data_IF_684280685838
#
_entry.id   IF_684280685838
#
_cell.length_a   1.000
_cell.length_b   1.000
_cell.length_c   1.000
_cell.angle_alpha   90.00
_cell.angle_beta   90.00
_cell.angle_gamma   90.00
#
_symmetry.space_group_name_H-M   'P 1'
#
loop_
_entity.id
_entity.type
_entity.pdbx_description
1 polymer ?
#
# COMPACT_ATOMS: atom_id res chain seq x y z
N UNK A 1 44.61 -1.60 -31.54
CA UNK A 1 44.23 -1.33 -31.02
C UNK A 1 43.83 -2.41 -29.72
N UNK A 2 44.80 -2.04 -28.50
CA UNK A 2 44.72 -3.07 -27.58
C UNK A 2 43.37 -3.36 -27.24
N UNK A 3 43.00 -4.61 -28.14
CA UNK A 3 41.70 -5.27 -27.85
C UNK A 3 41.33 -5.48 -26.22
N UNK A 4 40.47 -4.47 -25.42
CA UNK A 4 40.07 -4.73 -24.10
C UNK A 4 39.38 -6.09 -23.76
N UNK A 5 40.09 -6.80 -22.93
CA UNK A 5 39.52 -8.30 -22.52
C UNK A 5 38.86 -8.01 -21.41
N UNK A 6 37.06 -7.61 -22.14
CA UNK A 6 36.20 -7.34 -20.67
C UNK A 6 35.13 -8.33 -20.84
N UNK A 7 34.94 -8.69 -19.54
CA UNK A 7 33.56 -9.50 -19.68
C UNK A 7 32.26 -8.58 -18.49
N UNK A 8 31.09 -9.12 -18.71
CA UNK A 8 29.94 -8.79 -18.35
C UNK A 8 29.01 -9.54 -17.64
N UNK A 9 28.16 -9.88 -16.61
CA UNK A 9 27.48 -10.41 -16.18
C UNK A 9 25.86 -9.31 -16.08
N UNK A 10 25.15 -10.12 -16.46
CA UNK A 10 23.82 -9.33 -16.68
C UNK A 10 22.53 -10.24 -16.30
N UNK A 11 21.99 -10.28 -15.57
CA UNK A 11 20.93 -11.28 -14.90
C UNK A 11 21.60 -12.78 -14.83
N UNK A 12 20.88 -12.92 -15.95
CA UNK A 12 21.09 -14.98 -15.90
C UNK A 12 22.58 -15.12 -17.23
N UNK A 13 23.04 -14.08 -17.71
CA UNK A 13 23.85 -13.91 -18.61
C UNK A 13 25.18 -13.45 -18.31
N UNK A 14 26.35 -13.87 -19.20
CA UNK A 14 27.77 -14.06 -18.63
C UNK A 14 27.88 -13.54 -20.60
N UNK A 15 28.43 -12.79 -20.96
CA UNK A 15 29.26 -11.81 -21.99
C UNK A 15 30.64 -11.68 -22.01
N UNK A 16 31.72 -12.54 -22.99
CA UNK A 16 33.09 -12.23 -22.56
C UNK A 16 33.16 -11.29 -24.01
N UNK A 17 33.63 -10.44 -24.42
CA UNK A 17 34.06 -9.48 -25.13
C UNK A 17 35.51 -9.62 -25.97
N UNK A 18 35.53 -9.12 -26.92
CA UNK A 18 37.08 -8.70 -28.02
C UNK A 18 36.93 -10.18 -28.67
N UNK A 19 37.77 -9.63 -29.68
CA UNK A 19 37.90 -10.03 -30.73
C UNK A 19 38.24 -11.75 -30.98
N UNK A 20 37.77 -12.54 -31.99
CA UNK A 20 37.57 -13.75 -31.98
C UNK A 20 38.69 -14.82 -31.42
N UNK A 21 39.78 -13.89 -31.97
CA UNK A 21 40.96 -15.03 -31.44
C UNK A 21 41.72 -15.21 -30.21
N UNK A 22 40.71 -14.02 -29.35
CA UNK A 22 40.69 -14.43 -28.08
C UNK A 22 39.54 -14.86 -27.31
N UNK A 23 38.85 -14.32 -27.66
CA UNK A 23 37.34 -14.50 -26.95
C UNK A 23 36.67 -15.87 -27.16
N UNK A 24 37.33 -16.88 -28.68
CA UNK A 24 36.48 -18.35 -28.95
C UNK A 24 37.81 -19.14 -27.73
N UNK A 25 38.64 -19.16 -28.21
CA UNK A 25 39.40 -20.02 -27.58
C UNK A 25 39.05 -19.97 -25.78
N UNK A 26 38.65 -18.75 -25.36
CA UNK A 26 38.68 -18.54 -23.90
C UNK A 26 37.51 -19.10 -23.17
N UNK A 27 36.57 -18.87 -24.13
CA UNK A 27 34.96 -19.19 -24.17
C UNK A 27 34.86 -21.19 -24.03
N UNK A 28 35.74 -21.67 -25.02
CA UNK A 28 35.72 -22.99 -25.06
C UNK A 28 36.55 -23.38 -23.44
N UNK A 29 37.37 -22.88 -23.19
CA UNK A 29 38.27 -23.18 -22.00
C UNK A 29 37.33 -23.02 -20.73
N UNK A 30 36.26 -21.73 -20.80
CA UNK A 30 35.60 -21.86 -20.36
C UNK A 30 34.20 -23.00 -19.78
N UNK A 31 34.37 -23.74 -20.81
CA UNK A 31 32.87 -24.87 -21.38
C UNK A 31 33.25 -25.54 -20.91
N UNK A 32 35.01 -25.93 -21.03
CA UNK A 32 35.53 -27.40 -21.01
C UNK A 32 35.41 -27.11 -18.97
N UNK A 33 36.04 -25.93 -18.83
CA UNK A 33 35.53 -26.00 -16.98
C UNK A 33 34.27 -26.50 -16.45
N UNK A 34 33.39 -25.71 -17.31
CA UNK A 34 31.79 -26.29 -16.91
C UNK A 34 31.87 -27.60 -17.08
N UNK A 35 32.21 -28.32 -18.17
CA UNK A 35 32.59 -30.20 -17.93
C UNK A 35 32.75 -30.49 -16.75
N UNK A 36 33.89 -30.33 -16.45
CA UNK A 36 34.84 -30.59 -15.51
C UNK A 36 33.77 -30.32 -14.05
N UNK A 37 32.86 -29.69 -14.17
CA UNK A 37 32.10 -28.66 -12.77
C UNK A 37 31.36 -30.25 -12.98
N UNK A 38 30.85 -30.85 -14.17
CA UNK A 38 29.60 -31.68 -14.10
C UNK A 38 28.57 -30.99 -14.88
N UNK A 39 28.80 -30.16 -15.67
CA UNK A 39 27.56 -29.56 -16.77
C UNK A 39 27.87 -30.88 -18.17
N UNK A 40 26.82 -31.20 -18.36
CA UNK A 40 26.67 -31.58 -19.61
C UNK A 40 26.48 -30.56 -20.50
N UNK A 41 27.81 -30.41 -21.42
CA UNK A 41 27.85 -29.69 -22.38
C UNK A 41 28.15 -30.17 -24.23
N UNK A 42 26.77 -29.59 -24.70
CA UNK A 42 27.09 -29.97 -26.56
C UNK A 42 26.83 -29.08 -27.18
N UNK A 43 26.52 -29.55 -28.75
CA UNK A 43 25.99 -28.57 -29.80
C UNK A 43 24.79 -28.61 -29.58
N UNK A 44 23.99 -26.56 -29.58
CA UNK A 44 22.69 -26.79 -29.81
C UNK A 44 21.92 -27.56 -30.51
N UNK A 45 20.70 -28.55 -29.59
CA UNK A 45 20.06 -30.07 -30.60
C UNK A 45 19.42 -28.92 -31.20
N UNK A 46 18.50 -28.10 -30.91
CA UNK A 46 17.75 -26.93 -32.17
C UNK A 46 18.18 -26.73 -32.80
N UNK A 47 19.53 -25.72 -33.21
CA UNK A 47 20.76 -25.15 -34.15
C UNK A 47 20.57 -26.56 -34.74
N UNK A 48 21.32 -27.55 -33.93
CA UNK A 48 22.06 -28.57 -35.01
C UNK A 48 21.28 -29.43 -36.08
N UNK A 49 19.74 -29.53 -35.66
CA UNK A 49 18.74 -30.00 -36.51
C UNK A 49 18.42 -28.76 -37.85
N UNK A 50 18.12 -27.51 -37.41
CA UNK A 50 17.41 -26.52 -37.91
C UNK A 50 18.56 -25.64 -39.04
N UNK A 51 19.74 -25.63 -38.10
CA UNK A 51 20.44 -24.39 -38.77
C UNK A 51 22.15 -25.26 -38.62
N UNK A 52 22.50 -26.19 -39.27
CA UNK A 52 23.65 -27.31 -39.24
C UNK A 52 25.03 -26.24 -39.59
N UNK A 53 25.02 -25.13 -40.33
CA UNK A 53 25.87 -24.07 -40.39
C UNK A 53 26.29 -23.92 -39.33
N UNK A 54 25.37 -23.34 -38.45
CA UNK A 54 25.48 -22.66 -37.76
C UNK A 54 26.02 -23.09 -35.74
N UNK A 55 25.75 -24.37 -36.00
CA UNK A 55 25.99 -25.46 -34.77
C UNK A 55 27.70 -25.48 -34.41
N UNK A 56 28.09 -25.10 -35.54
CA UNK A 56 29.77 -24.88 -34.81
C UNK A 56 30.50 -23.59 -33.95
N UNK A 57 28.80 -22.66 -33.91
CA UNK A 57 29.17 -21.51 -32.88
C UNK A 57 28.27 -21.17 -31.91
N UNK A 58 27.08 -22.73 -31.34
CA UNK A 58 26.45 -22.93 -30.96
C UNK A 58 26.55 -23.33 -29.74
N UNK A 59 25.61 -23.70 -28.60
CA UNK A 59 26.34 -24.82 -27.69
C UNK A 59 24.82 -24.93 -26.68
N UNK A 60 24.20 -26.04 -25.93
CA UNK A 60 23.50 -25.99 -25.38
C UNK A 60 24.34 -27.12 -23.83
N UNK A 61 23.18 -27.19 -22.93
CA UNK A 61 23.44 -27.85 -21.71
C UNK A 61 23.00 -27.53 -20.69
N UNK A 62 23.48 -28.75 -19.86
CA UNK A 62 22.50 -28.35 -18.38
C UNK A 62 23.42 -29.64 -17.51
N UNK A 63 22.98 -28.74 -16.03
CA UNK A 63 23.51 -29.28 -14.41
C UNK A 63 22.04 -29.58 -13.74
N UNK A 64 22.40 -30.67 -13.99
CA UNK A 64 20.63 -30.97 -13.52
C UNK A 64 19.82 -29.98 -14.01
N UNK A 65 18.74 -29.50 -13.08
CA UNK A 65 17.41 -28.48 -13.51
C UNK A 65 17.94 -26.95 -14.50
N UNK A 66 19.89 -26.74 -14.16
CA UNK A 66 20.37 -25.58 -14.59
C UNK A 66 20.68 -25.44 -15.82
N UNK A 67 19.98 -24.89 -16.87
CA UNK A 67 19.90 -25.05 -18.71
C UNK A 67 20.97 -24.41 -18.94
N UNK A 68 21.44 -24.20 -20.01
CA UNK A 68 22.26 -22.98 -20.94
C UNK A 68 22.21 -23.02 -22.20
N UNK A 69 22.50 -21.68 -22.41
CA UNK A 69 22.82 -22.01 -23.93
C UNK A 69 23.86 -21.08 -24.17
N UNK A 70 24.79 -21.19 -25.12
CA UNK A 70 25.67 -20.66 -25.80
C UNK A 70 25.93 -19.65 -26.78
N UNK A 71 26.85 -18.89 -27.57
CA UNK A 71 26.97 -18.59 -28.38
C UNK A 71 27.90 -18.14 -28.75
N UNK A 72 28.94 -18.18 -29.66
CA UNK A 72 30.30 -17.16 -29.94
C UNK A 72 29.87 -16.02 -31.37
N UNK A 73 30.51 -15.31 -31.11
CA UNK A 73 30.46 -14.17 -32.07
C UNK A 73 31.53 -13.51 -32.72
N UNK A 74 31.54 -12.66 -33.90
CA UNK A 74 32.76 -12.08 -34.24
C UNK A 74 33.42 -11.46 -32.71
N UNK A 75 32.74 -10.42 -32.23
CA UNK A 75 33.37 -9.68 -31.09
C UNK A 75 33.09 -10.11 -29.56
N UNK A 76 33.52 -11.57 -29.43
CA UNK A 76 33.15 -11.90 -28.19
C UNK A 76 32.02 -13.64 -28.44
N UNK A 77 31.89 -14.02 -26.94
CA UNK A 77 30.76 -15.02 -26.62
C UNK A 77 29.74 -14.94 -25.55
N UNK A 78 28.96 -15.34 -25.50
CA UNK A 78 27.90 -15.16 -24.64
C UNK A 78 27.04 -16.65 -23.65
N UNK A 79 27.29 -16.63 -22.50
CA UNK A 79 26.62 -18.01 -22.04
C UNK A 79 25.00 -17.18 -21.92
N UNK A 80 24.11 -17.58 -21.61
CA UNK A 80 22.84 -17.34 -21.32
C UNK A 80 21.91 -18.93 -20.07
N UNK A 81 21.69 -18.43 -19.02
CA UNK A 81 21.53 -19.58 -18.07
C UNK A 81 19.46 -19.35 -18.16
N UNK A 82 19.07 -20.38 -18.27
CA UNK A 82 17.72 -20.31 -17.45
C UNK A 82 17.06 -21.53 -16.80
N UNK A 83 15.71 -21.74 -16.76
CA UNK A 83 15.01 -23.26 -16.01
C UNK A 83 13.86 -23.34 -16.52
N UNK A 84 13.05 -24.78 -16.48
CA UNK A 84 12.07 -24.89 -17.42
C UNK A 84 10.56 -25.50 -16.22
N UNK A 85 11.16 -24.96 -14.79
CA UNK A 85 9.89 -25.59 -13.71
C UNK A 85 9.01 -24.35 -13.60
N UNK A 86 9.46 -23.03 -13.10
CA UNK A 86 8.61 -22.08 -13.28
C UNK A 86 8.59 -21.00 -14.13
N UNK A 87 8.05 -21.39 -15.66
CA UNK A 87 7.84 -21.06 -16.83
C UNK A 87 6.60 -20.21 -16.90
N UNK A 88 6.52 -18.85 -17.85
CA UNK A 88 5.12 -17.99 -17.77
C UNK A 88 5.27 -18.14 -19.23
N UNK A 89 6.38 -18.17 -20.10
CA UNK A 89 6.34 -17.66 -21.92
C UNK A 89 5.81 -19.15 -22.33
N UNK A 90 5.22 -18.86 -23.13
CA UNK A 90 4.33 -20.04 -24.02
C UNK A 90 5.80 -21.42 -24.70
N UNK A 91 6.75 -20.70 -25.08
CA UNK A 91 7.95 -20.87 -25.78
C UNK A 91 9.19 -21.45 -24.60
N UNK A 92 8.34 -21.47 -23.94
CA UNK A 92 9.94 -22.14 -22.49
C UNK A 92 10.43 -21.07 -21.74
N UNK A 93 10.97 -21.28 -20.71
CA UNK A 93 12.27 -20.49 -19.51
C UNK A 93 13.19 -19.85 -20.36
N UNK A 94 13.45 -20.64 -21.36
CA UNK A 94 14.80 -19.65 -22.17
C UNK A 94 14.31 -18.45 -22.19
N UNK A 95 12.61 -17.88 -23.02
CA UNK A 95 12.18 -16.83 -23.21
C UNK A 95 11.95 -16.06 -22.02
N UNK A 96 11.53 -16.01 -21.07
CA UNK A 96 10.98 -15.83 -19.77
C UNK A 96 11.94 -14.66 -19.33
N UNK A 97 11.27 -13.09 -19.18
CA UNK A 97 11.86 -12.04 -17.99
C UNK A 97 12.31 -12.42 -16.81
N UNK A 98 13.42 -11.77 -16.78
CA UNK A 98 13.60 -12.17 -15.07
C UNK A 98 14.42 -13.36 -15.03
N UNK A 99 14.42 -13.95 -15.29
CA UNK A 99 15.20 -15.70 -15.12
C UNK A 99 15.67 -15.78 -13.93
N UNK A 100 16.21 -15.28 -13.32
CA UNK A 100 16.72 -15.48 -11.95
C UNK A 100 16.02 -15.43 -10.87
N UNK A 101 15.32 -14.45 -10.53
CA UNK A 101 14.02 -13.98 -9.98
C UNK A 101 12.89 -15.72 -9.77
N UNK A 102 12.68 -16.40 -11.27
CA UNK A 102 11.91 -17.45 -11.37
C UNK A 102 12.64 -18.58 -11.20
N UNK A 103 13.61 -18.79 -10.71
CA UNK A 103 14.49 -20.22 -10.96
C UNK A 103 14.07 -20.44 -9.08
N UNK A 104 13.71 -21.30 -9.06
CA UNK A 104 13.70 -21.93 -7.49
C UNK A 104 14.65 -21.81 -6.54
N UNK A 105 14.26 -21.18 -5.08
CA UNK A 105 16.06 -21.18 -4.62
C UNK A 105 16.89 -21.82 -4.54
N UNK A 106 16.72 -23.13 -4.36
CA UNK A 106 18.54 -23.95 -4.39
C UNK A 106 19.11 -23.93 -5.75
N UNK A 107 18.17 -23.53 -6.88
CA UNK A 107 18.64 -23.38 -8.15
C UNK A 107 19.25 -21.96 -8.41
N UNK A 108 18.93 -21.51 -7.94
CA UNK A 108 19.59 -19.38 -8.01
C UNK A 108 20.67 -19.92 -7.00
N UNK A 109 20.53 -20.56 -5.89
CA UNK A 109 22.20 -20.78 -5.18
C UNK A 109 22.96 -21.26 -6.01
N UNK A 110 22.49 -22.28 -6.82
CA UNK A 110 23.24 -23.30 -7.70
C UNK A 110 24.00 -22.56 -8.97
N UNK A 111 22.96 -21.48 -9.67
CA UNK A 111 23.12 -19.94 -10.36
C UNK A 111 24.60 -19.52 -10.05
N UNK A 112 24.11 -18.92 -8.53
CA UNK A 112 25.62 -17.98 -8.42
C UNK A 112 27.07 -18.79 -7.93
N UNK A 113 26.88 -19.75 -7.06
CA UNK A 113 28.04 -20.68 -7.34
C UNK A 113 28.81 -20.93 -8.37
N UNK A 114 27.91 -20.83 -9.59
CA UNK A 114 28.22 -21.13 -10.78
C UNK A 114 28.90 -20.02 -11.84
N UNK A 115 28.03 -18.49 -11.81
CA UNK A 115 28.35 -17.90 -12.09
C UNK A 115 29.75 -16.91 -11.34
N UNK A 116 29.92 -17.29 -9.75
CA UNK A 116 31.31 -17.25 -9.04
C UNK A 116 32.19 -17.46 -9.82
N UNK A 117 32.75 -19.12 -10.67
CA UNK A 117 33.46 -20.08 -10.73
C UNK A 117 34.02 -19.25 -12.10
N UNK A 118 32.89 -18.66 -12.89
CA UNK A 118 33.28 -18.48 -14.56
C UNK A 118 34.19 -17.33 -14.10
N UNK A 119 33.51 -15.99 -13.13
CA UNK A 119 33.88 -14.46 -13.04
C UNK A 119 35.07 -14.94 -13.10
N UNK A 120 35.63 -15.90 -11.41
CA UNK A 120 37.17 -15.94 -10.90
C UNK A 120 37.87 -16.51 -12.35
N UNK A 121 37.67 -17.44 -13.23
CA UNK A 121 38.02 -18.31 -13.88
C UNK A 121 38.50 -17.00 -15.24
N UNK A 122 37.48 -16.14 -15.69
CA UNK A 122 37.92 -14.76 -16.44
C UNK A 122 38.75 -13.73 -15.82
N UNK A 123 38.70 -13.41 -14.63
CA UNK A 123 39.76 -12.95 -14.00
C UNK A 123 40.94 -13.40 -14.57
N UNK A 124 41.18 -14.46 -13.91
CA UNK A 124 42.36 -15.22 -13.95
C UNK A 124 42.93 -15.20 -15.24
N UNK A 125 41.99 -15.55 -16.75
CA UNK A 125 42.45 -15.27 -17.51
C UNK A 125 42.94 -13.83 -18.45
N UNK A 126 42.69 -12.99 -17.25
CA UNK A 126 43.13 -11.41 -17.58
C UNK A 126 42.31 -10.82 -18.52
N UNK A 127 40.59 -11.36 -17.74
CA UNK A 127 39.81 -9.96 -18.39
C UNK A 127 39.39 -9.31 -17.43
N UNK A 128 38.99 -7.89 -17.77
CA UNK A 128 38.22 -6.83 -16.41
C UNK A 128 36.25 -7.22 -16.67
N UNK A 129 36.09 -7.41 -15.50
CA UNK A 129 35.00 -7.48 -15.15
C UNK A 129 34.16 -5.93 -15.59
N UNK A 130 33.34 -5.46 -16.42
CA UNK A 130 32.56 -4.24 -16.57
C UNK A 130 30.88 -4.93 -16.10
N UNK A 131 30.62 -5.62 -15.09
CA UNK A 131 29.75 -6.35 -14.54
C UNK A 131 28.90 -4.92 -14.05
N UNK A 132 27.74 -4.86 -14.16
CA UNK A 132 26.84 -3.51 -13.02
C UNK A 132 27.35 -3.80 -11.73
N UNK A 133 27.92 -3.14 -11.12
CA UNK A 133 28.21 -3.14 -9.38
C UNK A 133 26.72 -3.59 -8.75
N UNK A 134 26.75 -4.02 -7.85
CA UNK A 134 26.45 -4.30 -6.57
C UNK A 134 25.72 -3.23 -5.93
N UNK A 135 24.69 -2.45 -5.94
CA UNK A 135 24.83 -0.77 -5.19
C UNK A 135 23.63 -1.32 -4.01
N UNK A 136 24.08 -1.06 -2.70
CA UNK A 136 23.37 -2.03 -1.57
C UNK A 136 22.26 -0.92 -1.26
N UNK A 137 22.56 0.74 -1.62
CA UNK A 137 22.01 1.63 -0.59
C UNK A 137 21.48 2.50 -1.44
N UNK A 138 20.28 3.25 -1.06
CA UNK A 138 19.67 4.24 -1.94
C UNK A 138 20.86 5.06 -2.57
N UNK A 139 21.91 6.11 -1.88
CA UNK A 139 22.77 6.36 -2.41
C UNK A 139 23.56 6.38 -3.40
N UNK A 140 24.27 4.46 -2.52
CA UNK A 140 24.63 4.13 -3.89
C UNK A 140 24.11 3.85 -5.41
N UNK A 141 22.84 3.52 -5.36
CA UNK A 141 22.09 3.88 -6.54
C UNK A 141 22.57 5.27 -7.06
N UNK A 142 21.58 6.42 -6.71
CA UNK A 142 21.33 7.56 -7.04
C UNK A 142 22.73 8.26 -7.31
N UNK A 143 23.94 7.79 -6.59
CA UNK A 143 25.62 8.46 -7.07
C UNK A 143 25.75 7.90 -8.42
N UNK A 144 25.51 6.31 -8.21
CA UNK A 144 26.32 5.68 -9.36
C UNK A 144 25.11 6.21 -10.32
N UNK A 145 24.00 6.14 -10.75
CA UNK A 145 23.35 7.17 -11.85
C UNK A 145 24.03 8.32 -12.22
N UNK A 146 24.20 9.40 -10.67
CA UNK A 146 24.62 10.58 -11.11
C UNK A 146 25.89 10.84 -11.37
N UNK A 147 27.52 9.69 -11.41
CA UNK A 147 28.33 10.02 -11.80
C UNK A 147 28.32 8.62 -13.12
N UNK A 148 27.42 8.47 -14.01
CA UNK A 148 27.27 7.66 -14.79
C UNK A 148 28.13 8.79 -16.03
N UNK A 149 29.05 7.79 -16.76
CA UNK A 149 29.67 8.64 -18.03
C UNK A 149 28.57 8.37 -19.25
N UNK A 150 27.55 8.22 -19.42
CA UNK A 150 26.47 7.93 -20.07
C UNK A 150 25.43 8.73 -19.87
N UNK A 151 25.39 9.72 -18.45
CA UNK A 151 24.68 10.20 -18.33
C UNK A 151 24.74 11.49 -19.33
N UNK A 152 23.44 12.05 -20.22
CA UNK A 152 23.53 13.52 -20.89
C UNK A 152 23.23 14.07 -20.05
N UNK A 153 23.07 15.07 -19.00
CA UNK A 153 22.42 15.95 -18.43
C UNK A 153 23.28 16.25 -16.79
N UNK A 154 24.14 17.38 -17.54
CA UNK A 154 24.64 17.92 -15.90
C UNK A 154 23.28 18.53 -15.17
N UNK A 155 23.62 18.52 -13.78
CA UNK A 155 22.71 19.41 -12.81
C UNK A 155 23.03 20.52 -12.91
N UNK A 156 24.20 21.47 -13.22
CA UNK A 156 25.15 22.25 -12.78
C UNK A 156 24.26 24.07 -13.84
N UNK A 157 23.07 23.64 -14.44
CA UNK A 157 22.37 24.62 -15.08
C UNK A 157 21.21 23.88 -16.02
N UNK A 158 20.32 23.72 -14.97
CA UNK A 158 19.00 23.02 -15.62
C UNK A 158 18.10 24.36 -15.54
N UNK A 159 17.07 23.94 -16.43
CA UNK A 159 16.25 25.03 -16.95
C UNK A 159 15.19 25.03 -16.15
N UNK A 160 14.74 26.25 -15.25
CA UNK A 160 13.92 26.66 -14.17
C UNK A 160 12.17 25.47 -14.30
N UNK A 161 11.89 25.58 -15.86
CA UNK A 161 10.68 24.16 -15.88
C UNK A 161 11.49 22.99 -15.38
N UNK A 162 12.35 23.02 -15.43
CA UNK A 162 12.86 21.38 -14.41
C UNK A 162 13.28 21.94 -12.92
N UNK A 163 13.61 22.88 -12.51
CA UNK A 163 14.21 22.70 -11.53
C UNK A 163 13.46 23.68 -10.22
N UNK A 164 12.21 24.00 -10.57
CA UNK A 164 11.62 24.96 -9.52
C UNK A 164 10.15 24.07 -8.95
N UNK A 165 10.27 24.05 -8.12
CA UNK A 165 9.47 23.23 -6.54
C UNK A 165 8.02 24.02 -7.25
N UNK A 166 7.17 23.04 -6.64
CA UNK A 166 5.58 23.21 -6.50
C UNK A 166 5.43 25.02 -5.96
N UNK A 167 6.03 25.54 -5.71
CA UNK A 167 6.39 27.03 -4.63
C UNK A 167 6.44 28.32 -5.77
N UNK A 168 7.78 27.41 -6.85
CA UNK A 168 8.51 28.10 -7.46
C UNK A 168 10.03 28.79 -6.97
N UNK A 169 10.34 27.90 -5.88
CA UNK A 169 11.27 28.09 -5.91
C UNK A 169 12.60 26.82 -6.19
N UNK A 170 13.83 27.35 -6.68
CA UNK A 170 14.73 26.79 -7.12
C UNK A 170 14.99 25.37 -6.52
N UNK A 171 14.91 24.25 -6.97
CA UNK A 171 15.83 22.73 -6.13
C UNK A 171 17.37 22.92 -6.91
N UNK A 172 18.20 22.63 -5.65
CA UNK A 172 19.48 22.05 -5.69
C UNK A 172 19.72 21.13 -5.74
N UNK A 173 21.07 20.08 -5.97
CA UNK A 173 20.99 18.55 -5.48
C UNK A 173 21.81 18.54 -4.08
N UNK A 174 20.84 17.88 -3.60
CA UNK A 174 21.92 17.81 -1.98
C UNK A 174 20.84 18.11 -1.06
N UNK A 175 19.85 19.29 -1.44
CA UNK A 175 18.62 19.80 -0.82
C UNK A 175 17.88 18.78 0.11
N UNK A 176 17.19 19.19 0.82
CA UNK A 176 16.08 18.22 1.63
C UNK A 176 15.00 18.80 1.07
N UNK A 177 14.33 18.20 1.01
CA UNK A 177 12.70 18.81 0.27
C UNK A 177 11.76 17.83 0.92
N UNK A 178 10.30 18.37 0.84
CA UNK A 178 9.43 17.74 1.38
C UNK A 178 8.05 17.18 0.31
N UNK A 179 7.50 15.91 0.36
CA UNK A 179 6.52 15.61 -0.82
C UNK A 179 5.42 15.05 0.23
N UNK A 180 4.16 14.81 -1.15
CA UNK A 180 3.14 13.53 -0.33
C UNK A 180 3.50 12.70 -0.98
N UNK A 181 3.03 11.46 0.05
CA UNK A 181 3.25 9.80 -0.74
C UNK A 181 1.93 9.75 -1.58
N UNK A 182 1.52 9.05 -2.09
CA UNK A 182 -0.15 8.18 -2.13
C UNK A 182 -1.18 8.52 -1.53
N UNK A 183 -1.57 8.56 -0.30
CA UNK A 183 -2.26 8.66 1.01
C UNK A 183 -2.18 10.52 1.25
N UNK A 184 -1.18 11.33 0.51
CA UNK A 184 -1.35 12.24 0.83
C UNK A 184 -0.35 12.54 2.40
N UNK A 185 0.11 11.59 3.00
CA UNK A 185 1.18 11.69 4.36
C UNK A 185 2.18 12.42 4.01
N UNK A 186 2.75 13.72 4.35
CA UNK A 186 3.94 14.48 4.35
C UNK A 186 5.01 13.23 4.71
N UNK A 187 6.15 13.59 3.70
CA UNK A 187 7.28 12.71 3.07
C UNK A 187 8.41 13.62 3.12
N UNK A 188 9.82 13.54 3.50
CA UNK A 188 11.11 14.07 3.33
C UNK A 188 11.98 13.46 3.01
N UNK A 189 12.53 13.95 1.75
CA UNK A 189 14.06 12.90 1.60
C UNK A 189 14.80 13.96 1.08
N UNK A 190 16.54 13.52 0.84
CA UNK A 190 17.64 14.22 -0.13
C UNK A 190 17.26 14.23 -1.37
N UNK A 191 17.11 15.19 -2.12
CA UNK A 191 17.11 15.58 -3.63
C UNK A 191 18.04 15.48 -4.33
N UNK A 192 18.29 14.83 -5.65
CA UNK A 192 18.91 15.21 -6.83
C UNK A 192 18.61 15.26 -8.39
N UNK A 193 18.82 15.62 -9.23
CA UNK A 193 18.36 16.29 -10.13
C UNK A 193 18.35 14.69 -11.15
N UNK A 194 17.46 14.23 -11.92
CA UNK A 194 17.45 12.97 -12.62
C UNK A 194 17.36 13.33 -14.12
N UNK A 195 16.29 13.44 -14.54
CA UNK A 195 16.32 13.60 -15.97
C UNK A 195 15.07 14.75 -16.68
N UNK A 196 14.66 15.69 -17.18
CA UNK A 196 13.58 16.31 -17.36
C UNK A 196 14.03 17.05 -16.15
N UNK A 197 12.40 17.32 -15.82
CA UNK A 197 11.19 17.72 -14.61
C UNK A 197 11.22 16.60 -13.32
N UNK A 198 12.51 15.57 -13.44
CA UNK A 198 12.32 14.61 -12.53
C UNK A 198 13.28 14.47 -11.55
N UNK A 199 13.53 14.15 -10.49
CA UNK A 199 14.18 14.24 -9.35
C UNK A 199 14.23 12.93 -8.25
N UNK A 200 15.12 12.31 -8.08
CA UNK A 200 15.29 11.52 -7.68
C UNK A 200 15.26 11.93 -5.94
N UNK A 201 14.32 11.23 -4.87
CA UNK A 201 14.13 11.86 -3.92
C UNK A 201 14.67 10.46 -2.64
N UNK A 202 15.97 10.87 -2.21
CA UNK A 202 16.45 9.75 -1.26
C UNK A 202 15.07 9.88 0.33
N UNK A 203 14.82 8.78 0.41
CA UNK A 203 13.97 8.90 1.64
C UNK A 203 14.64 8.27 2.81
N UNK A 204 15.30 7.23 2.73
CA UNK A 204 16.08 5.91 3.62
C UNK A 204 16.60 5.43 3.00
N UNK A 205 18.02 4.53 3.82
CA UNK A 205 19.14 3.99 3.26
C UNK A 205 18.43 2.79 2.26
N UNK A 206 17.11 2.81 2.47
CA UNK A 206 16.95 1.21 1.31
C UNK A 206 16.22 1.78 0.33
N UNK A 207 15.07 2.64 0.55
CA UNK A 207 14.08 3.46 -0.46
C UNK A 207 14.53 4.92 -1.02
N UNK A 208 14.19 5.02 -2.32
CA UNK A 208 14.25 6.28 -3.28
C UNK A 208 13.13 6.09 -4.20
N UNK A 209 12.81 7.09 -4.15
CA UNK A 209 11.55 7.38 -5.47
C UNK A 209 12.05 8.47 -6.33
N UNK A 210 11.15 8.71 -7.64
CA UNK A 210 11.51 9.18 -8.78
C UNK A 210 10.28 10.51 -8.52
N UNK A 211 10.37 11.80 -8.24
CA UNK A 211 9.44 12.83 -8.37
C UNK A 211 9.26 13.76 -9.40
N UNK A 212 8.44 14.93 -10.00
CA UNK A 212 8.76 15.73 -10.40
C UNK A 212 9.01 16.72 -9.74
N UNK A 213 9.58 17.78 -9.86
CA UNK A 213 9.52 19.23 -9.37
C UNK A 213 8.75 19.67 -8.53
N UNK A 214 7.53 19.94 -9.60
CA UNK A 214 6.99 20.52 -8.62
C UNK A 214 5.93 19.50 -7.71
N UNK A 215 5.65 18.36 -7.33
CA UNK A 215 5.21 17.91 -6.56
C UNK A 215 6.60 17.86 -4.72
N UNK A 216 7.53 18.65 -5.17
CA UNK A 216 8.80 18.98 -4.10
C UNK A 216 8.53 20.23 -3.42
N UNK A 217 8.39 20.44 -2.47
CA UNK A 217 8.08 21.83 -1.60
C UNK A 217 8.81 22.00 -0.45
N UNK A 218 9.42 23.13 0.25
CA UNK A 218 9.47 23.64 1.69
C UNK A 218 8.35 23.72 2.49
N UNK A 219 8.33 23.41 3.67
CA UNK A 219 7.50 23.75 4.55
C UNK A 219 6.95 25.13 4.94
N UNK A 220 7.81 26.03 4.68
CA UNK A 220 7.63 26.98 5.48
C UNK A 220 7.08 28.46 4.36
N UNK A 221 7.20 27.89 2.99
CA UNK A 221 6.54 28.38 1.93
C UNK A 221 5.26 29.05 1.71
N UNK A 222 4.10 28.15 2.07
CA UNK A 222 2.77 28.29 2.40
C UNK A 222 2.34 27.40 3.53
N UNK A 223 1.28 28.04 4.61
CA UNK A 223 0.47 27.06 5.66
C UNK A 223 0.07 25.41 4.92
N UNK A 224 -0.35 25.30 3.90
CA UNK A 224 -0.79 23.77 3.45
C UNK A 224 0.16 22.79 3.87
N UNK A 225 1.45 23.11 3.55
CA UNK A 225 2.77 22.79 3.35
C UNK A 225 3.18 21.76 4.44
N UNK A 226 2.98 22.23 5.69
CA UNK A 226 3.02 21.78 7.15
C UNK A 226 1.91 20.80 7.69
N UNK A 227 1.10 20.93 6.79
CA UNK A 227 -0.33 19.91 7.11
C UNK A 227 0.40 18.65 6.49
N UNK A 228 -0.15 17.96 8.03
CA UNK A 228 0.75 16.26 7.95
C UNK A 228 0.03 15.58 7.03
N UNK A 229 -1.19 15.53 6.76
CA UNK A 229 -1.97 14.25 5.85
C UNK A 229 -3.16 15.42 4.96
N UNK A 230 -2.86 15.56 3.88
CA UNK A 230 -3.97 16.20 2.81
C UNK A 230 -5.29 15.46 2.75
N UNK A 231 -5.05 14.58 2.79
CA UNK A 231 -6.05 13.38 2.21
C UNK A 231 -7.35 13.35 3.65
N UNK A 232 -8.18 13.70 4.08
CA UNK A 232 -9.66 13.30 4.90
C UNK A 232 -9.60 12.15 5.11
N UNK A 233 -10.04 11.79 6.51
CA UNK A 233 -10.11 10.02 6.46
C UNK A 233 -11.46 9.99 6.22
N UNK A 234 -11.69 8.81 5.32
CA UNK A 234 -12.83 8.33 4.55
C UNK A 234 -13.32 7.00 5.38
N UNK A 235 -14.78 7.04 5.53
CA UNK A 235 -15.09 5.86 6.13
C UNK A 235 -15.37 4.48 5.05
N UNK A 236 -14.87 4.91 3.55
CA UNK A 236 -14.94 4.01 3.11
C UNK A 236 -14.34 2.96 3.28
N UNK A 237 -12.81 2.64 3.52
CA UNK A 237 -12.10 1.96 3.59
C UNK A 237 -12.53 0.89 5.08
N UNK A 238 -13.49 1.66 6.18
CA UNK A 238 -13.17 1.19 7.07
C UNK A 238 -15.05 0.14 6.71
N UNK A 239 -15.47 -0.91 6.74
CA UNK A 239 -16.19 -1.91 6.45
C UNK A 239 -17.74 -1.41 7.83
N UNK A 240 -16.98 -1.17 9.16
CA UNK A 240 -18.11 -0.92 9.80
C UNK A 240 -18.86 0.61 9.30
N UNK A 241 -18.10 1.93 9.16
CA UNK A 241 -18.62 3.04 8.46
C UNK A 241 -19.74 2.33 7.42
N UNK A 242 -19.18 1.70 6.14
CA UNK A 242 -19.91 1.06 5.36
C UNK A 242 -21.68 0.44 5.72
N UNK A 243 -22.04 -0.24 7.08
CA UNK A 243 -22.97 -1.01 7.28
C UNK A 243 -24.00 -0.18 7.20
N UNK A 244 -24.97 -0.40 6.24
CA UNK A 244 -26.61 0.54 6.02
C UNK A 244 -27.33 -0.61 5.94
N UNK A 245 -28.54 -0.43 6.60
CA UNK A 245 -29.41 -1.39 6.35
C UNK A 245 -30.38 -1.81 5.17
N UNK A 246 -30.12 -3.06 4.58
CA UNK A 246 -30.78 -2.73 3.36
C UNK A 246 -32.48 -2.55 3.24
N UNK A 247 -33.22 -2.51 2.20
CA UNK A 247 -34.33 -2.12 2.41
C UNK A 247 -35.19 -3.18 2.89
N UNK A 248 -35.12 -4.20 2.78
CA UNK A 248 -35.10 -5.76 2.90
C UNK A 248 -34.96 -5.73 4.99
N UNK A 249 -34.02 -5.29 5.45
CA UNK A 249 -33.61 -4.97 6.75
C UNK A 249 -34.83 -3.92 7.71
N UNK A 250 -35.04 -3.10 7.01
CA UNK A 250 -35.38 -1.82 7.13
C UNK A 250 -37.42 -1.68 6.99
N UNK A 251 -37.42 -2.95 6.49
CA UNK A 251 -39.37 -3.58 6.48
C UNK A 251 -39.23 -4.63 7.32
N UNK A 252 -38.19 -5.46 7.47
CA UNK A 252 -38.44 -6.92 8.93
C UNK A 252 -38.52 -5.70 10.03
N UNK A 253 -37.86 -4.89 10.61
CA UNK A 253 -37.32 -4.07 11.42
C UNK A 253 -38.85 -3.36 12.06
N UNK A 254 -39.44 -2.68 11.10
CA UNK A 254 -40.30 -1.90 11.13
C UNK A 254 -42.01 -3.00 11.14
N UNK A 255 -41.37 -4.02 10.87
CA UNK A 255 -42.45 -5.25 11.22
C UNK A 255 -42.61 -5.95 12.32
N UNK A 256 -41.36 -6.08 13.00
CA UNK A 256 -40.54 -6.76 14.28
C UNK A 256 -41.58 -5.04 15.07
N UNK A 257 -41.03 -3.70 15.25
CA UNK A 257 -41.59 -2.55 15.28
C UNK A 257 -43.17 -2.62 15.80
N UNK A 258 -44.06 -3.01 14.82
CA UNK A 258 -45.58 -3.53 15.00
C UNK A 258 -45.76 -4.35 15.84
N UNK A 259 -45.54 -5.79 15.50
CA UNK A 259 -45.99 -6.71 16.32
C UNK A 259 -45.36 -6.28 17.74
N UNK A 260 -44.14 -6.08 17.91
CA UNK A 260 -43.87 -5.89 19.66
C UNK A 260 -44.65 -4.82 20.25
N UNK A 261 -45.51 -4.35 19.85
CA UNK A 261 -46.48 -3.07 19.86
C UNK A 261 -45.66 -1.77 20.91
N UNK A 262 -47.02 -1.20 21.66
CA UNK A 262 -46.07 -0.48 22.22
C UNK A 262 -45.21 -0.05 23.44
N UNK A 263 -45.45 -1.48 24.55
CA UNK A 263 -44.56 -1.81 24.75
C UNK A 263 -43.47 -2.31 24.83
N UNK A 264 -43.04 -3.10 24.19
CA UNK A 264 -41.79 -3.87 23.37
C UNK A 264 -41.18 -2.59 22.78
N UNK A 265 -41.74 -1.54 22.04
CA UNK A 265 -41.10 -0.64 21.70
C UNK A 265 -40.26 0.61 22.61
N UNK A 266 -41.21 0.30 23.91
CA UNK A 266 -40.46 1.25 24.77
C UNK A 266 -39.56 0.56 25.54
N UNK A 267 -38.98 -0.76 25.45
CA UNK A 267 -37.95 -1.34 26.11
C UNK A 267 -36.80 -1.31 24.67
N UNK A 268 -36.79 -1.48 23.57
CA UNK A 268 -36.02 -1.06 22.48
C UNK A 268 -35.46 0.29 22.78
N UNK A 269 -36.55 1.47 23.09
CA UNK A 269 -35.80 3.07 23.10
C UNK A 269 -35.17 3.02 24.47
N UNK A 270 -35.68 2.38 25.38
CA UNK A 270 -34.89 2.36 26.80
C UNK A 270 -33.52 1.74 26.16
N UNK A 271 -33.43 0.70 25.28
CA UNK A 271 -31.83 0.61 25.54
C UNK A 271 -30.52 1.03 24.62
N UNK A 272 -31.35 1.57 23.64
CA UNK A 272 -30.65 3.06 23.13
C UNK A 272 -29.95 3.92 24.22
N UNK A 273 -31.31 4.70 24.79
CA UNK A 273 -30.95 5.38 25.91
C UNK A 273 -30.11 5.09 27.08
N UNK A 274 -30.01 3.91 27.43
CA UNK A 274 -29.08 3.18 28.14
C UNK A 274 -27.66 2.70 27.60
N UNK A 275 -27.75 2.49 26.90
CA UNK A 275 -26.22 2.42 25.98
C UNK A 275 -25.72 3.77 25.36
N UNK A 276 -26.55 4.97 24.67
CA UNK A 276 -26.09 6.41 24.81
C UNK A 276 -25.84 7.04 26.45
N UNK A 277 -25.76 6.17 27.73
CA UNK A 277 -25.84 6.51 28.76
C UNK A 277 -24.39 5.92 28.80
N UNK A 278 -24.31 4.75 29.17
CA UNK A 278 -22.92 4.11 29.37
C UNK A 278 -22.03 4.86 28.96
N UNK A 279 -21.96 4.77 27.50
CA UNK A 279 -20.71 5.68 26.65
C UNK A 279 -20.76 7.51 26.65
N UNK A 280 -21.23 8.08 27.91
CA UNK A 280 -21.22 8.93 28.30
C UNK A 280 -21.78 10.41 27.57
N UNK A 281 -22.79 10.08 26.38
CA UNK A 281 -23.15 10.71 25.29
C UNK A 281 -24.66 11.65 25.53
N UNK A 282 -25.11 10.92 26.72
CA UNK A 282 -25.79 11.66 27.35
C UNK A 282 -26.12 12.06 28.88
N UNK A 283 -26.30 13.51 29.10
CA UNK A 283 -25.89 13.79 30.42
C UNK A 283 -26.24 12.85 31.21
N UNK A 284 -27.50 12.51 31.20
CA UNK A 284 -28.75 11.68 32.31
C UNK A 284 -28.97 10.50 31.85
N UNK A 285 -29.19 9.41 32.72
CA UNK A 285 -30.27 8.34 32.27
C UNK A 285 -32.07 8.37 31.94
N UNK A 286 -32.03 8.37 30.58
CA UNK A 286 -33.77 8.93 31.12
C UNK A 286 -34.23 7.62 30.31
N UNK A 287 -35.40 7.39 30.61
CA UNK A 287 -36.20 5.90 30.67
C UNK A 287 -38.00 6.84 29.63
N UNK A 288 -38.25 5.84 28.71
CA UNK A 288 -39.64 6.00 28.58
C UNK A 288 -40.27 5.42 28.84
N UNK A 289 -41.56 5.79 29.53
CA UNK A 289 -42.46 5.05 30.51
C UNK A 289 -44.08 4.96 29.68
N UNK A 290 -45.48 4.13 30.07
CA UNK A 290 -46.42 4.45 30.08
C UNK A 290 -47.15 5.33 31.33
N UNK A 291 -47.61 6.47 31.52
CA UNK A 291 -48.53 7.15 31.99
C UNK A 291 -49.60 6.17 32.50
N UNK A 292 -50.27 6.47 34.02
CA UNK A 292 -51.95 6.18 33.86
C UNK A 292 -52.79 6.59 33.11
N UNK A 293 -53.13 8.21 32.43
CA UNK A 293 -53.15 8.14 31.37
C UNK A 293 -53.10 7.59 30.04
N UNK A 294 -52.19 6.83 29.91
CA UNK A 294 -51.73 5.77 28.66
C UNK A 294 -51.30 6.93 27.65
N UNK A 295 -50.45 7.92 28.32
CA UNK A 295 -49.83 8.84 27.16
C UNK A 295 -48.39 8.21 27.73
N UNK A 296 -47.19 8.61 26.74
CA UNK A 296 -45.84 8.29 26.80
C UNK A 296 -45.50 9.72 28.08
N UNK A 297 -44.61 9.28 29.03
CA UNK A 297 -43.69 10.20 29.68
C UNK A 297 -42.72 9.52 29.41
N UNK A 298 -41.51 10.85 30.60
CA UNK A 298 -40.24 10.79 30.95
C UNK A 298 -39.57 10.99 31.99
N UNK A 299 -38.65 9.55 32.26
CA UNK A 299 -37.95 9.67 33.81
C UNK A 299 -36.86 10.01 33.47
N UNK A 300 -36.01 10.13 34.90
CA UNK A 300 -34.19 10.77 34.73
C UNK A 300 -34.34 9.76 35.93
N UNK A 301 -33.86 8.31 35.65
CA UNK A 301 -33.92 7.72 36.38
C UNK A 301 -31.84 7.63 37.43
N UNK A 302 -31.08 8.36 36.38
CA UNK A 302 -29.89 8.58 36.84
C UNK A 302 -29.32 10.37 36.57
N UNK A 303 -29.39 11.07 38.03
CA UNK A 303 -28.89 12.34 37.18
C UNK A 303 -27.13 12.51 36.35
N UNK A 304 -26.60 13.54 36.13
CA UNK A 304 -25.90 13.54 35.75
C UNK A 304 -24.53 12.88 36.63
N UNK A 305 -23.69 12.37 36.28
CA UNK A 305 -22.70 11.18 36.85
C UNK A 305 -21.37 12.55 36.51
N UNK A 306 -21.54 13.41 35.63
CA UNK A 306 -20.06 14.03 34.93
C UNK A 306 -19.89 15.52 36.21
N UNK A 307 -18.88 15.92 36.33
CA UNK A 307 -18.75 17.76 36.74
C UNK A 307 -17.25 17.75 36.41
N UNK A 308 -17.16 18.82 35.51
CA UNK A 308 -15.40 18.93 35.06
C UNK A 308 -14.67 17.71 34.18
N UNK A 309 -15.80 17.06 33.47
CA UNK A 309 -14.63 15.89 33.13
C UNK A 309 -14.64 14.26 33.87
N UNK A 310 -14.83 14.64 35.10
CA UNK A 310 -15.07 13.45 36.29
C UNK A 310 -16.10 13.19 36.94
N UNK A 311 -16.03 11.78 36.84
CA UNK A 311 -16.98 11.28 37.62
C UNK A 311 -17.72 10.97 38.60
N UNK A 312 -18.51 12.15 39.31
CA UNK A 312 -19.05 12.54 40.90
C UNK A 312 -19.74 11.10 41.37
N UNK A 313 -20.09 10.77 40.81
CA UNK A 313 -21.04 9.33 41.38
C UNK A 313 -22.31 9.14 40.66
N UNK A 314 -23.00 8.23 41.19
CA UNK A 314 -24.22 7.79 40.64
C UNK A 314 -25.60 8.72 41.43
N UNK A 315 -26.05 10.11 40.98
CA UNK A 315 -27.49 10.48 41.41
C UNK A 315 -28.27 9.52 41.12
N UNK A 316 -28.74 8.42 41.56
CA UNK A 316 -29.48 7.81 41.65
C UNK A 316 -30.80 8.42 42.32
N UNK A 317 -31.57 8.61 41.36
CA UNK A 317 -33.06 9.05 42.05
C UNK A 317 -34.44 8.09 41.98
N UNK A 318 -34.57 7.84 43.50
CA UNK A 318 -35.36 7.29 43.68
C UNK A 318 -36.35 7.53 44.62
N UNK A 319 -38.05 7.90 44.05
CA UNK A 319 -38.17 7.58 42.76
C UNK A 319 -37.51 8.25 41.70
N UNK A 320 -38.16 7.69 40.65
CA UNK A 320 -36.86 8.35 39.40
C UNK A 320 -37.88 9.85 39.38
N UNK A 321 -37.48 10.74 38.70
CA UNK A 321 -37.61 12.25 39.06
C UNK A 321 -38.61 12.03 37.45
N UNK A 322 -39.61 12.91 37.01
CA UNK A 322 -40.68 12.95 36.20
C UNK A 322 -40.25 13.62 35.33
N UNK A 323 -39.78 13.56 34.33
CA UNK A 323 -39.56 15.14 33.18
C UNK A 323 -40.83 15.24 32.20
N UNK A 324 -41.10 16.85 32.19
CA UNK A 324 -41.96 16.84 30.90
C UNK A 324 -41.50 16.37 29.59
N UNK A 325 -42.05 15.46 28.98
CA UNK A 325 -42.16 15.34 27.39
C UNK A 325 -42.51 16.28 26.82
N UNK A 326 -43.18 16.88 27.34
CA UNK A 326 -43.87 18.34 26.38
C UNK A 326 -44.11 19.49 27.71
N UNK A 327 -43.68 20.65 27.13
CA UNK A 327 -42.55 21.29 26.38
C UNK A 327 -41.10 20.15 26.54
N UNK A 328 -40.08 20.18 26.16
CA UNK A 328 -38.48 19.67 26.29
C UNK A 328 -38.50 20.65 27.62
N UNK A 329 -37.73 20.21 28.44
CA UNK A 329 -36.82 20.86 29.61
C UNK A 329 -35.84 21.38 29.21
N UNK A 330 -35.99 22.96 29.54
CA UNK A 330 -34.59 23.70 29.13
C UNK A 330 -33.29 23.42 29.32
N UNK A 331 -32.74 22.70 30.57
CA UNK A 331 -31.77 21.66 30.92
C UNK A 331 -31.50 20.84 29.76
N UNK A 332 -32.38 20.61 29.09
CA UNK A 332 -31.84 19.20 27.85
C UNK A 332 -31.07 20.21 26.76
N UNK A 333 -29.71 19.43 26.44
CA UNK A 333 -28.95 19.89 24.90
C UNK A 333 -29.69 19.79 24.24
N UNK A 334 -29.86 20.30 22.80
CA UNK A 334 -30.18 20.43 21.74
C UNK A 334 -30.58 18.68 21.13
N UNK A 335 -29.14 18.04 21.63
CA UNK A 335 -28.59 17.29 20.71
C UNK A 335 -29.27 15.50 21.65
N UNK A 336 -29.51 15.98 23.04
CA UNK A 336 -30.59 15.03 23.26
C UNK A 336 -31.46 15.03 23.17
N UNK A 337 -32.54 16.42 23.05
CA UNK A 337 -33.37 16.55 22.82
C UNK A 337 -34.47 15.84 21.22
N UNK A 338 -33.21 16.12 20.48
CA UNK A 338 -33.30 15.59 19.15
C UNK A 338 -33.46 13.80 19.33
N UNK A 339 -32.71 13.40 20.09
CA UNK A 339 -32.68 11.56 20.23
C UNK A 339 -33.97 11.19 21.20
N UNK A 340 -34.27 12.07 21.73
CA UNK A 340 -35.66 11.70 22.96
C UNK A 340 -36.59 11.73 21.96
N UNK A 341 -36.81 12.69 21.36
CA UNK A 341 -37.86 13.08 20.28
C UNK A 341 -38.22 12.06 19.28
N UNK A 342 -36.70 11.74 18.63
CA UNK A 342 -36.83 10.81 17.65
C UNK A 342 -36.92 9.10 18.37
N UNK A 343 -36.83 8.79 19.66
CA UNK A 343 -37.06 7.54 20.19
C UNK A 343 -38.55 7.47 20.62
N UNK A 344 -39.37 8.71 21.37
CA UNK A 344 -40.39 9.39 21.56
C UNK A 344 -41.60 8.70 19.76
N UNK A 345 -41.11 9.30 18.62
CA UNK A 345 -41.68 9.11 17.34
C UNK A 345 -41.90 7.36 16.78
N UNK A 346 -40.55 6.80 17.43
CA UNK A 346 -40.64 5.54 17.31
C UNK A 346 -41.51 4.61 18.04
N UNK A 347 -41.64 5.03 19.39
CA UNK A 347 -42.41 4.52 20.33
C UNK A 347 -43.67 4.17 19.45
N UNK A 348 -44.10 6.09 19.30
CA UNK A 348 -46.32 6.05 19.09
C UNK A 348 -45.75 5.51 17.18
N UNK A 349 -45.02 5.94 16.69
CA UNK A 349 -45.73 5.74 15.27
C UNK A 349 -44.86 4.51 14.23
N UNK A 350 -44.01 4.11 14.91
CA UNK A 350 -43.31 2.82 14.91
C UNK A 350 -42.03 3.18 13.82
N UNK A 351 -41.92 4.89 13.49
CA UNK A 351 -40.56 5.27 12.76
C UNK A 351 -39.27 4.62 12.69
N UNK A 352 -38.58 3.88 12.50
CA UNK A 352 -36.90 3.77 12.60
C UNK A 352 -36.38 5.18 12.49
N UNK A 353 -35.87 5.74 13.00
CA UNK A 353 -35.11 7.20 13.57
C UNK A 353 -33.32 6.63 13.54
N UNK A 354 -33.31 5.93 14.04
CA UNK A 354 -31.52 5.24 14.85
C UNK A 354 -30.82 5.48 13.31
N UNK A 355 -31.29 4.83 12.39
CA UNK A 355 -30.12 4.86 11.30
C UNK A 355 -29.49 6.14 10.53
N UNK A 356 -30.43 7.46 11.14
CA UNK A 356 -30.13 9.00 10.59
C UNK A 356 -29.19 9.64 11.42
N UNK A 357 -29.07 8.96 12.93
CA UNK A 357 -28.05 9.38 13.61
C UNK A 357 -26.55 8.88 13.21
N UNK A 358 -26.07 10.04 13.53
CA UNK A 358 -24.49 10.07 13.39
C UNK A 358 -23.76 9.59 11.99
N UNK A 359 -24.71 9.84 11.16
CA UNK A 359 -24.36 9.78 9.33
C UNK A 359 -24.96 10.91 8.85
N UNK A 360 -24.46 12.20 8.36
CA UNK A 360 -24.83 13.20 7.45
C UNK A 360 -25.35 12.22 5.99
N UNK A 361 -24.83 11.99 5.52
CA UNK A 361 -24.87 11.01 4.08
C UNK A 361 -25.26 10.07 3.81
N UNK A 362 -26.80 9.68 5.06
CA UNK A 362 -27.48 8.88 4.72
C UNK A 362 -27.48 7.51 4.37
N UNK A 363 -26.26 7.02 3.81
CA UNK A 363 -25.68 5.66 3.08
C UNK A 363 -23.81 5.50 3.68
N UNK A 364 -23.95 6.26 4.54
CA UNK A 364 -22.64 6.02 5.42
C UNK A 364 -21.39 5.60 4.12
N UNK A 365 -21.26 6.31 2.98
CA UNK A 365 -20.65 6.41 1.68
C UNK A 365 -19.91 7.80 1.80
N UNK A 366 -20.33 8.87 2.86
CA UNK A 366 -19.78 10.00 2.33
C UNK A 366 -18.11 10.00 3.48
N UNK A 367 -18.09 11.40 3.41
CA UNK A 367 -16.94 11.96 3.92
C UNK A 367 -16.74 12.42 5.18
N UNK A 368 -17.80 12.09 5.45
CA UNK A 368 -18.39 11.99 7.22
C UNK A 368 -18.80 10.39 8.16
N UNK A 369 -18.57 9.80 7.25
CA UNK A 369 -18.57 8.07 7.47
C UNK A 369 -17.86 7.53 8.41
N UNK A 370 -16.78 7.84 8.42
CA UNK A 370 -15.54 7.64 9.38
C UNK A 370 -16.01 8.44 10.96
N UNK A 371 -16.91 9.23 10.99
CA UNK A 371 -17.18 9.32 12.36
C UNK A 371 -18.02 8.44 12.92
N UNK A 372 -17.66 7.75 14.18
CA UNK A 372 -18.12 6.92 15.54
C UNK A 372 -18.64 6.11 14.86
N UNK A 373 -18.13 4.95 13.92
CA UNK A 373 -18.71 3.32 12.94
C UNK A 373 -19.07 2.74 14.05
N UNK A 374 -18.83 2.13 15.11
CA UNK A 374 -18.92 1.55 15.92
C UNK A 374 -20.03 1.70 16.54
N UNK A 375 -20.08 2.95 16.94
CA UNK A 375 -21.78 3.44 18.08
C UNK A 375 -22.43 3.60 16.76
N UNK A 376 -22.04 3.82 15.56
CA UNK A 376 -23.57 3.78 14.79
C UNK A 376 -23.70 2.06 14.14
N UNK A 377 -23.00 1.11 14.18
CA UNK A 377 -23.12 -0.12 13.80
C UNK A 377 -24.39 -0.64 15.29
N UNK A 378 -23.92 -0.65 16.36
CA UNK A 378 -24.17 -0.80 17.42
C UNK A 378 -25.44 -0.44 17.67
N UNK A 379 -25.63 0.52 17.37
CA UNK A 379 -26.88 1.34 17.53
C UNK A 379 -28.48 0.81 16.02
N UNK A 380 -27.48 0.29 15.41
CA UNK A 380 -28.42 -0.09 13.83
C UNK A 380 -28.68 -1.28 14.44
N UNK A 381 -27.60 -2.56 15.26
CA UNK A 381 -28.07 -3.69 15.50
C UNK A 381 -28.81 -3.35 16.64
N UNK A 382 -29.15 -2.46 17.83
CA UNK A 382 -30.24 -2.50 18.56
C UNK A 382 -30.99 -2.00 17.91
N UNK A 383 -31.32 -1.41 17.26
CA UNK A 383 -32.40 -0.36 16.01
C UNK A 383 -32.53 -1.43 15.02
N UNK A 384 -32.05 -2.89 15.31
CA UNK A 384 -32.46 -4.02 14.37
C UNK A 384 -33.47 -4.62 15.04
N UNK A 385 -33.39 -4.53 15.85
CA UNK A 385 -34.87 -4.97 16.93
C UNK A 385 -35.72 -3.71 17.29
N UNK A 386 -35.67 -2.67 16.82
CA UNK A 386 -36.51 -1.65 16.55
C UNK A 386 -37.42 -1.67 15.39
#
# INVERSE_FOLDING_TARGET
MRGDKDFSIWNTSIAVRGDKEISHPTFLRMLDMMRNKGFVVGSDPRIDRDYPILSKDRFAGNKGELLFVGEKYNCGAKLEFYQEINVENPNGGRYDFNKFEKMPYLLQKRFLVEVRYMEQFLLEEGFTCDSEPVLKTSYDKVFHELNSPSRHWSSENLPDYNALDKDGIRINNGEVKYFRDRKGTLMRGTVYHNINNMWWVIVNKDHYTNLAAFELFDLDTVPENAIKKLIRRSGHNNPKSRSVPTEGQLKDWKRKAKQAGREGRIQFANAILGYLYEIGWVSRKFQLFIKETKRLGLVETEGNPYFLGMRMGEKKYDPPKSIPLYPMPQQMSGTESGWVENLRDYVTYGKPTVSRWFCKDRNGEGGQAYLWPEVRERLLHIGAHV
#
